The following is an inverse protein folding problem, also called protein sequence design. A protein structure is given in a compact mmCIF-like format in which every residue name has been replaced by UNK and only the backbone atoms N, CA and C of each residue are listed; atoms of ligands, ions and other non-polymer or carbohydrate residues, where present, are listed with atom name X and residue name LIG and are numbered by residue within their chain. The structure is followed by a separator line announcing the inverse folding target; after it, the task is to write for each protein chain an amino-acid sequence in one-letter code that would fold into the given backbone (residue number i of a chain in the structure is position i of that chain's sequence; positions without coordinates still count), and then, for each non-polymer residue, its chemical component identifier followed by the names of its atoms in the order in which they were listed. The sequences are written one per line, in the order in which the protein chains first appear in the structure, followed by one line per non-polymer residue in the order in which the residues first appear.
data_IF_430534825913
#
_entry.id   IF_430534825913
#
_cell.length_a   1.000
_cell.length_b   1.000
_cell.length_c   1.000
_cell.angle_alpha   90.00
_cell.angle_beta   90.00
_cell.angle_gamma   90.00
#
_symmetry.space_group_name_H-M   'P 1'
#
loop_
_entity.id
_entity.type
_entity.pdbx_description
1 polymer ?
#
# COMPACT_ATOMS: atom_id res chain seq x y z
N UNK A 1 0.77 -18.90 -2.46
CA UNK A 1 0.15 -17.96 -3.39
C UNK A 1 -0.55 -16.92 -2.53
N UNK A 2 -0.44 -15.90 -2.34
CA UNK A 2 -1.28 -15.23 -1.89
C UNK A 2 -2.54 -14.99 -2.82
N UNK A 3 -3.46 -15.18 -2.46
CA UNK A 3 -4.71 -14.66 -3.28
C UNK A 3 -5.44 -13.17 -2.92
N UNK A 4 -5.89 -12.87 -3.86
CA UNK A 4 -6.76 -11.55 -3.38
C UNK A 4 -8.02 -12.09 -3.33
N UNK A 5 -8.60 -11.14 -2.18
CA UNK A 5 -9.64 -11.84 -1.22
C UNK A 5 -11.32 -11.60 -2.37
N UNK A 6 -10.78 -10.32 -2.95
CA UNK A 6 -12.03 -10.34 -4.25
C UNK A 6 -12.16 -10.68 -5.31
N UNK A 7 -11.12 -11.35 -5.94
CA UNK A 7 -11.31 -12.06 -7.17
C UNK A 7 -11.32 -13.65 -7.22
N UNK A 8 -11.10 -14.00 -6.26
CA UNK A 8 -11.11 -15.70 -6.09
C UNK A 8 -9.74 -16.61 -7.00
N UNK A 9 -9.30 -15.17 -7.68
CA UNK A 9 -8.10 -16.08 -8.50
C UNK A 9 -7.12 -15.83 -8.04
N UNK A 10 -5.70 -16.66 -8.46
CA UNK A 10 -4.36 -16.18 -8.01
C UNK A 10 -3.61 -14.74 -8.17
N UNK A 11 -3.14 -14.34 -7.36
CA UNK A 11 -2.62 -13.13 -7.62
C UNK A 11 -1.09 -13.02 -8.15
N UNK A 12 -0.87 -12.55 -9.16
CA UNK A 12 0.95 -12.33 -9.32
C UNK A 12 1.98 -11.77 -8.28
N UNK A 13 1.04 -10.55 -7.33
CA UNK A 13 1.16 -10.19 -6.54
C UNK A 13 2.01 -11.32 -5.56
N UNK A 14 3.49 -10.94 -4.92
CA UNK A 14 3.73 -11.30 -3.76
C UNK A 14 3.41 -10.61 -2.77
N UNK A 15 3.55 -10.59 -1.06
CA UNK A 15 3.60 -9.89 -0.42
C UNK A 15 5.06 -10.26 0.50
N UNK A 16 6.04 -9.35 1.10
CA UNK A 16 7.16 -9.75 1.46
C UNK A 16 7.22 -8.81 2.57
N UNK A 17 7.30 -9.39 4.05
CA UNK A 17 7.91 -8.88 5.02
C UNK A 17 9.52 -8.50 4.75
N UNK A 18 9.69 -7.22 4.94
CA UNK A 18 10.81 -6.54 4.84
C UNK A 18 11.75 -6.32 6.89
N UNK A 19 10.71 -6.83 7.44
CA UNK A 19 11.41 -7.11 8.98
C UNK A 19 10.46 -7.90 9.76
N UNK A 20 10.87 -8.64 10.78
CA UNK A 20 9.86 -9.82 11.68
C UNK A 20 8.84 -8.59 12.18
N UNK A 21 7.41 -9.13 11.71
CA UNK A 21 6.27 -9.22 11.68
C UNK A 21 4.78 -9.35 12.32
N UNK A 22 4.24 -9.45 12.97
CA UNK A 22 3.18 -9.83 13.04
C UNK A 22 1.68 -9.53 12.62
N UNK A 23 0.63 -10.47 12.03
CA UNK A 23 0.05 -10.61 11.28
C UNK A 23 -0.99 -11.55 12.30
N UNK A 24 -2.05 -10.50 11.48
CA UNK A 24 -3.58 -11.18 11.69
C UNK A 24 -4.48 -11.29 10.77
N UNK A 25 -4.64 -12.65 10.43
CA UNK A 25 -5.46 -12.90 8.95
C UNK A 25 -6.77 -13.27 9.31
N UNK A 26 -7.77 -12.91 9.07
CA UNK A 26 -9.04 -13.09 8.75
C UNK A 26 -9.95 -13.22 7.51
N UNK A 27 -10.08 -15.11 7.68
CA UNK A 27 -10.53 -15.37 6.35
C UNK A 27 -12.08 -15.22 5.77
N UNK A 28 -11.97 -14.17 4.62
CA UNK A 28 -13.43 -14.27 4.03
C UNK A 28 -14.38 -14.54 3.79
N UNK A 29 -14.30 -15.82 4.29
CA UNK A 29 -15.69 -16.73 4.54
C UNK A 29 -16.54 -16.10 5.66
N UNK A 30 -15.42 -16.07 7.04
CA UNK A 30 -15.90 -16.20 8.35
C UNK A 30 -16.21 -14.71 8.36
N UNK A 31 -15.57 -13.61 7.64
CA UNK A 31 -15.42 -12.45 7.68
C UNK A 31 -17.00 -11.82 7.11
N UNK A 32 -17.54 -12.73 5.61
CA UNK A 32 -18.58 -12.41 5.22
C UNK A 32 -20.02 -12.90 6.26
N UNK A 33 -19.58 -14.21 7.16
CA UNK A 33 -20.80 -14.71 7.91
C UNK A 33 -20.72 -13.40 8.58
N UNK A 34 -19.49 -13.32 10.08
CA UNK A 34 -19.67 -12.31 10.88
C UNK A 34 -20.00 -10.79 10.23
N UNK A 35 -20.03 -10.87 9.23
CA UNK A 35 -20.92 -8.92 8.45
C UNK A 35 -22.19 -9.30 8.54
N UNK A 36 -22.55 -10.39 8.04
CA UNK A 36 -24.46 -10.64 7.42
C UNK A 36 -24.96 -11.15 9.09
N UNK A 37 -24.30 -11.42 10.11
CA UNK A 37 -24.96 -11.72 11.40
C UNK A 37 -24.60 -10.53 12.65
N UNK A 38 -23.58 -9.40 12.41
CA UNK A 38 -22.69 -8.47 13.08
C UNK A 38 -23.73 -6.82 12.41
N UNK A 39 -24.46 -6.13 12.73
CA UNK A 39 -24.13 -4.38 12.19
C UNK A 39 -22.66 -4.11 12.27
N UNK A 40 -22.67 -3.98 13.57
CA UNK A 40 -20.63 -3.56 13.39
C UNK A 40 -19.73 -3.77 12.72
N UNK A 41 -19.61 -5.28 12.49
CA UNK A 41 -19.16 -5.52 11.70
C UNK A 41 -18.63 -5.41 10.16
N UNK A 42 -20.09 -5.23 9.94
CA UNK A 42 -20.52 -4.88 8.67
C UNK A 42 -20.14 -3.36 8.24
N UNK A 43 -20.55 -2.25 9.11
CA UNK A 43 -20.01 -1.62 9.08
C UNK A 43 -18.44 -1.38 8.85
N UNK A 44 -17.85 -1.86 9.90
CA UNK A 44 -16.24 -1.62 10.11
C UNK A 44 -15.87 -1.95 8.63
N UNK A 45 -16.11 -3.31 7.70
CA UNK A 45 -16.13 -3.76 6.96
C UNK A 45 -15.91 -2.83 6.07
N UNK A 46 -17.48 -2.54 5.63
CA UNK A 46 -17.61 -1.41 4.59
C UNK A 46 -16.54 0.45 4.58
N UNK A 47 -16.24 0.53 6.07
CA UNK A 47 -15.23 1.87 5.97
C UNK A 47 -13.79 1.10 5.83
N UNK A 48 -13.30 0.00 5.58
CA UNK A 48 -12.25 -0.64 5.62
C UNK A 48 -12.36 -0.68 3.86
N UNK A 49 -13.32 -0.77 3.05
CA UNK A 49 -13.58 -1.17 1.43
C UNK A 49 -13.53 0.37 0.92
N UNK A 50 -14.40 1.29 1.98
CA UNK A 50 -14.34 2.82 1.16
C UNK A 50 -13.19 3.51 1.44
N UNK A 51 -12.56 3.59 2.54
CA UNK A 51 -11.13 3.86 2.95
C UNK A 51 -9.70 3.25 1.79
N UNK A 52 -10.20 2.10 1.60
CA UNK A 52 -9.31 1.12 0.60
C UNK A 52 -9.17 2.07 -0.95
N UNK A 53 -10.43 1.98 -1.35
CA UNK A 53 -10.94 2.85 -2.55
C UNK A 53 -10.59 4.32 -2.57
N UNK A 54 -10.48 4.92 -1.90
CA UNK A 54 -10.05 6.34 -1.96
C UNK A 54 -8.58 6.42 -1.35
N UNK A 55 -7.73 5.79 -0.99
CA UNK A 55 -6.59 5.32 -0.58
C UNK A 55 -5.79 5.16 -2.07
N UNK A 56 -6.74 3.68 -2.99
CA UNK A 56 -6.25 3.90 -4.30
C UNK A 56 -6.36 4.76 -5.26
N UNK A 57 -7.33 5.57 -4.81
CA UNK A 57 -7.40 6.78 -6.04
C UNK A 57 -7.03 7.75 -5.59
N UNK A 58 -5.95 8.52 -4.55
CA UNK A 58 -5.12 9.19 -4.32
C UNK A 58 -3.94 8.49 -4.76
N UNK A 59 -3.22 7.75 -4.59
CA UNK A 59 -2.08 7.03 -5.36
C UNK A 59 -2.47 6.64 -6.67
N UNK A 60 -3.24 6.93 -7.99
CA UNK A 60 -3.44 6.79 -8.93
C UNK A 60 -3.23 8.16 -9.49
N UNK A 61 -3.70 8.72 -8.48
CA UNK A 61 -3.73 10.94 -9.07
C UNK A 61 -1.97 11.13 -9.13
N UNK A 62 -1.44 10.56 -8.05
CA UNK A 62 -0.27 10.83 -7.66
C UNK A 62 0.62 10.22 -8.58
N UNK A 63 -0.03 9.21 -9.23
CA UNK A 63 1.37 8.80 -9.92
C UNK A 63 0.73 9.07 -11.31
N UNK A 64 0.51 9.52 -11.88
CA UNK A 64 -0.58 10.64 -12.70
C UNK A 64 -0.10 11.80 -13.26
N UNK A 65 -0.14 12.75 -11.81
CA UNK A 65 -0.12 14.14 -12.04
C UNK A 65 1.50 14.92 -10.81
N UNK A 66 1.67 14.20 -10.64
CA UNK A 66 3.10 14.49 -9.27
C UNK A 66 4.16 13.71 -10.19
N UNK A 67 5.45 14.52 -9.85
CA UNK A 67 6.80 14.40 -10.36
C UNK A 67 7.41 13.54 -9.27
N UNK A 68 8.87 12.81 -9.49
CA UNK A 68 8.92 12.20 -8.77
C UNK A 68 9.50 12.77 -7.34
N UNK A 69 9.78 13.95 -7.59
CA UNK A 69 10.26 14.77 -6.52
C UNK A 69 9.18 15.17 -5.27
N UNK A 70 8.21 15.32 -6.09
CA UNK A 70 6.97 15.44 -5.07
C UNK A 70 6.00 14.17 -4.37
N UNK A 71 6.43 13.04 -5.24
CA UNK A 71 6.43 11.84 -4.56
C UNK A 71 7.30 11.67 -3.72
N UNK A 72 8.52 11.42 -3.64
CA UNK A 72 9.56 11.33 -2.68
C UNK A 72 8.90 12.42 -1.78
N UNK A 73 8.98 13.42 -1.42
CA UNK A 73 8.40 14.59 -0.37
C UNK A 73 7.40 13.92 0.31
N UNK A 74 6.31 13.86 -0.96
CA UNK A 74 4.88 13.33 0.35
C UNK A 74 5.03 12.50 1.29
N UNK A 75 5.82 11.14 0.63
CA UNK A 75 6.33 9.84 1.06
C UNK A 75 7.16 9.83 2.65
N UNK A 76 7.86 10.77 2.77
CA UNK A 76 9.16 11.83 3.79
C UNK A 76 8.47 12.56 4.59
N UNK A 77 7.52 13.08 4.49
CA UNK A 77 6.54 13.86 4.98
C UNK A 77 5.38 13.11 5.74
N UNK A 78 4.24 11.64 5.01
CA UNK A 78 3.43 11.22 5.86
C UNK A 78 4.07 9.21 6.16
N UNK A 79 5.39 9.11 5.66
CA UNK A 79 5.68 8.80 6.62
C UNK A 79 7.21 7.83 6.38
N UNK A 80 8.05 8.91 6.64
CA UNK A 80 9.62 9.28 7.34
C UNK A 80 10.42 7.77 7.90
N UNK A 81 9.34 7.16 8.25
CA UNK A 81 9.99 5.37 8.64
C UNK A 81 10.38 4.93 7.94
N UNK A 82 9.62 4.53 6.59
CA UNK A 82 9.94 3.67 5.66
C UNK A 82 11.15 4.12 4.86
N UNK A 83 11.75 5.35 4.78
CA UNK A 83 12.44 6.06 4.23
C UNK A 83 13.40 5.68 5.00
N UNK A 84 13.70 5.20 6.20
CA UNK A 84 15.05 5.23 7.09
C UNK A 84 15.03 3.46 7.10
N UNK A 85 14.34 2.91 6.97
CA UNK A 85 13.78 1.07 6.97
C UNK A 85 13.60 0.09 6.19
N UNK A 86 13.19 0.84 4.73
CA UNK A 86 13.13 0.16 3.75
C UNK A 86 14.51 0.31 2.73
N UNK A 87 14.96 -0.85 1.99
CA UNK A 87 15.60 -0.49 0.87
C UNK A 87 15.52 0.28 0.03
N UNK A 88 16.26 0.70 -0.35
CA UNK A 88 16.41 2.35 -1.68
C UNK A 88 15.92 1.59 -2.95
N UNK A 89 16.11 0.30 -3.43
CA UNK A 89 14.96 -0.06 -4.52
C UNK A 89 14.14 -0.86 -3.93
N UNK A 90 13.31 -0.90 -2.97
CA UNK A 90 11.93 -0.62 -2.49
C UNK A 90 11.61 0.73 -2.69
N UNK A 91 11.72 1.27 -1.92
CA UNK A 91 11.01 2.88 -1.86
C UNK A 91 10.86 3.33 -3.35
N UNK A 92 11.87 3.18 -4.53
CA UNK A 92 12.18 3.82 -5.80
C UNK A 92 10.53 2.61 -6.54
N UNK A 93 10.63 1.79 -6.04
CA UNK A 93 9.66 0.49 -6.67
C UNK A 93 8.07 1.13 -6.44
N UNK A 94 8.11 1.40 -4.88
CA UNK A 94 7.03 2.28 -4.45
C UNK A 94 6.06 3.46 -4.86
N UNK A 95 7.69 4.43 -5.42
CA UNK A 95 7.16 5.48 -5.49
C UNK A 95 7.25 5.46 -7.41
N UNK A 96 7.32 4.84 -7.79
CA UNK A 96 7.38 4.17 -9.37
C UNK A 96 8.53 4.59 -10.39
N UNK A 97 9.38 4.73 -9.82
CA UNK A 97 10.65 5.50 -10.51
C UNK A 97 12.02 4.56 -10.17
N UNK A 98 13.11 4.87 -10.89
CA UNK A 98 14.56 3.84 -10.84
C UNK A 98 15.01 4.34 -9.42
N UNK A 99 15.71 3.36 -9.06
CA UNK A 99 17.12 3.89 -7.74
C UNK A 99 17.56 5.06 -8.44
N UNK A 100 17.89 4.95 -9.45
CA UNK A 100 19.22 5.62 -9.96
C UNK A 100 18.40 7.60 -9.79
N UNK A 101 16.95 7.67 -10.23
CA UNK A 101 15.90 8.72 -10.13
C UNK A 101 15.55 8.97 -8.50
N UNK A 102 15.41 7.98 -7.79
CA UNK A 102 15.65 8.29 -6.40
C UNK A 102 16.67 8.23 -5.67
N UNK A 103 18.14 8.11 -6.55
CA UNK A 103 19.11 9.09 -5.66
C UNK A 103 19.11 10.27 -5.80
N UNK A 104 18.90 10.61 -7.28
CA UNK A 104 19.10 11.87 -7.95
C UNK A 104 17.73 13.19 -7.06
N UNK A 105 17.00 12.42 -6.68
CA UNK A 105 15.83 13.13 -5.88
C UNK A 105 16.18 13.42 -4.45
N UNK A 106 17.12 12.52 -4.08
CA UNK A 106 17.24 12.47 -2.35
C UNK A 106 18.61 13.79 -2.31
N UNK A 107 19.39 13.73 -3.73
CA UNK A 107 20.68 14.61 -3.52
C UNK A 107 20.07 15.99 -3.77
N UNK A 108 19.13 16.01 -4.56
CA UNK A 108 18.64 17.69 -4.96
C UNK A 108 18.74 18.28 -6.18
N UNK A 109 19.45 17.22 -7.09
CA UNK A 109 19.43 17.20 -8.16
C UNK A 109 18.64 17.08 -9.01
N UNK A 110 17.33 16.51 -8.72
CA UNK A 110 15.79 16.37 -9.54
C UNK A 110 15.12 17.17 -8.66
#
# INVERSE_FOLDING_TARGET
PTRRSSDLVPTKLIVETLEPVVLYMFPRDMLFKLAKENWEINMFYQKILEYSLIVSQIKADSWRFESARERYNLLLETHPEIIKRAPLAHIASYLLMTPETLSRVRSGVL
#
